data_IF_472834836366
#
_entry.id   IF_472834836366
#
_cell.length_a   1.000
_cell.length_b   1.000
_cell.length_c   1.000
_cell.angle_alpha   90.00
_cell.angle_beta   90.00
_cell.angle_gamma   90.00
#
_symmetry.space_group_name_H-M   'P 1'
#
loop_
_entity.id
_entity.type
_entity.pdbx_description
1 polymer ?
#
# COMPACT_ATOMS: atom_id res chain seq x y z
N UNK A 1 0.77 -23.65 -7.77
CA UNK A 1 -0.53 -23.35 -7.19
C UNK A 1 -0.56 -21.82 -6.13
N UNK A 2 -1.47 -20.85 -6.45
CA UNK A 2 -1.99 -19.92 -5.80
C UNK A 2 -1.92 -19.66 -4.35
N UNK A 3 -1.88 -21.00 -3.46
CA UNK A 3 -2.19 -20.82 -2.33
C UNK A 3 -4.01 -20.92 -1.99
N UNK A 4 -4.87 -20.88 -2.87
CA UNK A 4 -6.40 -20.16 -2.59
C UNK A 4 -7.06 -21.33 -2.02
N UNK A 5 -6.40 -22.78 -1.79
CA UNK A 5 -6.62 -23.75 -1.26
C UNK A 5 -6.75 -24.09 0.39
N UNK A 6 -5.01 -23.19 0.60
CA UNK A 6 -4.77 -23.32 2.16
C UNK A 6 -4.08 -24.55 2.19
N UNK A 7 -3.00 -24.80 1.45
CA UNK A 7 -2.66 -26.28 1.22
C UNK A 7 -1.36 -25.97 1.94
N UNK A 8 -0.85 -26.91 2.66
CA UNK A 8 0.19 -26.84 3.97
C UNK A 8 1.15 -26.59 3.09
N UNK A 9 2.21 -25.50 3.94
CA UNK A 9 3.54 -25.29 3.19
C UNK A 9 4.68 -26.33 3.55
N UNK A 10 4.91 -27.21 2.27
CA UNK A 10 5.57 -28.34 2.67
C UNK A 10 7.17 -27.58 2.07
N UNK A 11 8.48 -27.40 3.04
CA UNK A 11 9.99 -26.87 2.67
C UNK A 11 10.41 -27.60 1.36
N UNK A 12 10.78 -27.26 0.63
CA UNK A 12 11.53 -27.40 -0.84
C UNK A 12 10.74 -27.64 -1.85
N UNK A 13 9.00 -27.69 -1.60
CA UNK A 13 7.99 -28.24 -2.52
C UNK A 13 7.08 -26.51 -3.09
N UNK A 14 6.65 -25.85 -1.83
CA UNK A 14 6.03 -25.10 -1.93
C UNK A 14 5.50 -23.91 -1.49
N UNK A 15 6.92 -23.24 -0.63
CA UNK A 15 6.97 -22.24 0.63
C UNK A 15 7.19 -21.14 -0.38
N UNK A 16 7.71 -21.49 -1.25
CA UNK A 16 8.01 -20.25 -1.99
C UNK A 16 7.39 -20.05 -3.52
N UNK A 17 6.35 -19.42 -3.30
CA UNK A 17 4.86 -19.05 -4.03
C UNK A 17 5.11 -17.57 -5.04
N UNK A 18 5.95 -17.62 -6.29
CA UNK A 18 6.55 -16.58 -6.74
C UNK A 18 5.08 -15.76 -7.57
N UNK A 19 4.69 -16.06 -7.73
CA UNK A 19 3.27 -15.96 -8.44
C UNK A 19 2.28 -15.54 -8.04
N UNK A 20 2.07 -15.41 -6.72
CA UNK A 20 1.19 -15.51 -5.48
C UNK A 20 0.96 -13.77 -5.81
N UNK A 21 1.81 -12.88 -5.77
CA UNK A 21 1.87 -12.07 -5.16
C UNK A 21 0.87 -10.98 -6.93
N UNK A 22 1.32 -11.66 -7.72
CA UNK A 22 0.21 -10.86 -9.47
C UNK A 22 -0.47 -11.85 -9.15
N UNK A 23 -1.18 -12.13 -8.21
CA UNK A 23 -2.53 -12.54 -7.75
C UNK A 23 -3.10 -12.29 -6.77
N UNK A 24 -2.76 -11.80 -6.34
CA UNK A 24 -3.23 -10.88 -4.77
C UNK A 24 -4.64 -10.45 -5.07
N UNK A 25 -5.30 -10.53 -5.85
CA UNK A 25 -6.98 -9.54 -6.68
C UNK A 25 -7.58 -10.99 -5.94
N UNK A 26 -7.13 -12.52 -6.74
CA UNK A 26 -7.87 -13.96 -6.80
C UNK A 26 -7.57 -14.73 -5.19
N UNK A 27 -6.50 -14.60 -4.81
CA UNK A 27 -6.49 -15.09 -3.54
C UNK A 27 -6.75 -14.62 -2.53
N UNK A 28 -6.69 -13.06 -1.99
CA UNK A 28 -7.25 -12.43 -1.28
C UNK A 28 -8.80 -12.26 -0.94
N UNK A 29 -9.59 -12.09 -2.39
CA UNK A 29 -11.12 -12.66 -2.42
C UNK A 29 -11.56 -14.08 -1.50
N UNK A 30 -10.68 -15.00 -2.03
CA UNK A 30 -10.93 -16.37 -1.67
C UNK A 30 -10.82 -15.98 -0.44
N UNK A 31 -9.85 -15.97 -0.12
CA UNK A 31 -9.55 -15.56 1.92
C UNK A 31 -10.77 -14.91 2.53
N UNK A 32 -11.08 -13.55 2.05
CA UNK A 32 -12.47 -13.29 2.90
C UNK A 32 -13.67 -14.21 2.79
N UNK A 33 -13.83 -15.14 2.11
CA UNK A 33 -14.97 -16.34 1.88
C UNK A 33 -14.13 -17.19 3.47
N UNK A 34 -13.08 -17.51 3.51
CA UNK A 34 -12.52 -18.40 4.12
C UNK A 34 -12.27 -18.01 5.62
N UNK A 35 -11.67 -16.85 5.92
CA UNK A 35 -11.05 -16.28 6.92
C UNK A 35 -12.26 -15.36 7.65
N UNK A 36 -12.94 -14.89 6.76
CA UNK A 36 -13.87 -13.97 7.75
C UNK A 36 -13.23 -13.03 8.65
N UNK A 37 -12.77 -12.31 8.20
CA UNK A 37 -11.79 -11.52 9.13
C UNK A 37 -12.67 -10.57 9.90
N UNK A 38 -12.59 -10.08 11.74
CA UNK A 38 -12.95 -9.28 11.95
C UNK A 38 -12.68 -7.83 12.17
N UNK A 39 -11.44 -7.61 11.53
CA UNK A 39 -10.58 -6.56 11.20
C UNK A 39 -9.89 -6.57 9.92
N UNK A 40 -9.82 -5.52 9.30
CA UNK A 40 -9.26 -5.25 7.74
C UNK A 40 -8.47 -4.16 7.48
N UNK A 41 -7.01 -4.64 7.12
CA UNK A 41 -6.17 -3.69 6.77
C UNK A 41 -6.42 -3.83 5.05
N UNK A 42 -6.67 -2.43 4.66
CA UNK A 42 -6.91 -1.97 3.38
C UNK A 42 -6.02 -1.16 2.42
N UNK A 43 -5.79 -1.15 1.77
CA UNK A 43 -4.94 0.10 1.00
C UNK A 43 -4.06 -0.80 -0.30
N UNK A 44 -2.85 -0.28 -1.04
CA UNK A 44 -2.15 -0.09 -1.80
C UNK A 44 -1.29 -1.30 -1.71
N UNK A 45 -0.19 -1.53 -2.43
CA UNK A 45 1.05 -2.49 -2.16
C UNK A 45 1.75 -1.75 -1.16
N UNK A 46 1.85 -0.57 -0.69
CA UNK A 46 2.67 -0.17 0.59
C UNK A 46 2.01 -0.78 1.60
N UNK A 47 0.73 -0.45 2.04
CA UNK A 47 -0.30 -1.04 3.24
C UNK A 47 0.15 -3.07 3.59
N UNK A 48 -0.07 -3.55 1.83
CA UNK A 48 0.21 -5.10 2.05
C UNK A 48 1.80 -5.32 1.95
N UNK A 49 2.30 -4.74 1.87
CA UNK A 49 3.96 -4.55 2.80
C UNK A 49 4.51 -4.54 4.15
N UNK A 50 4.08 -3.24 4.31
CA UNK A 50 4.33 -2.81 5.80
C UNK A 50 3.08 -3.36 6.75
N UNK A 51 2.24 -3.26 6.84
CA UNK A 51 0.98 -3.03 7.69
C UNK A 51 0.81 -4.66 8.19
N UNK A 52 1.63 -5.51 9.12
CA UNK A 52 1.22 -6.72 9.64
C UNK A 52 0.23 -7.15 10.60
N UNK A 53 -0.62 -7.58 10.14
CA UNK A 53 -1.55 -7.93 11.16
C UNK A 53 -1.74 -8.53 12.40
N UNK A 54 -0.50 -9.42 12.95
CA UNK A 54 -0.09 -10.07 13.79
C UNK A 54 0.21 -8.88 14.71
N UNK A 55 0.42 -7.28 14.54
CA UNK A 55 0.74 -6.38 15.52
C UNK A 55 -0.04 -6.94 16.61
N UNK A 56 0.86 -6.50 17.53
CA UNK A 56 0.19 -6.89 18.94
C UNK A 56 -1.00 -6.11 19.58
N UNK A 57 -1.62 -5.13 18.81
CA UNK A 57 -2.53 -4.49 18.77
C UNK A 57 -4.28 -4.92 18.10
N UNK A 58 -3.47 -5.67 17.29
CA UNK A 58 -4.42 -6.47 16.90
C UNK A 58 -4.45 -8.30 16.85
N UNK A 59 -3.91 -8.61 17.67
CA UNK A 59 -3.54 -9.94 17.90
C UNK A 59 -4.76 -10.81 18.41
N UNK A 60 -5.60 -9.96 18.78
CA UNK A 60 -6.99 -10.71 19.78
C UNK A 60 -8.22 -10.37 18.86
N UNK A 61 -7.59 -9.73 17.64
CA UNK A 61 -8.51 -10.17 16.02
C UNK A 61 -8.16 -10.66 15.30
N UNK A 62 -9.23 -11.49 14.77
CA UNK A 62 -9.23 -12.12 13.67
C UNK A 62 -8.57 -11.21 12.77
N UNK A 63 -7.44 -10.21 12.13
CA UNK A 63 -6.96 -9.70 11.02
C UNK A 63 -6.35 -10.08 10.37
N UNK A 64 -6.83 -9.28 9.10
CA UNK A 64 -5.97 -9.78 7.82
C UNK A 64 -5.78 -8.57 6.60
N UNK A 65 -4.64 -8.39 6.05
CA UNK A 65 -4.11 -7.35 5.18
C UNK A 65 -5.16 -7.53 4.07
N UNK A 66 -5.89 -7.21 3.68
CA UNK A 66 -6.60 -7.24 2.24
C UNK A 66 -6.43 -6.12 1.25
N UNK A 67 -4.87 -5.54 1.47
CA UNK A 67 -4.60 -4.82 0.41
C UNK A 67 -3.52 -5.44 -0.85
N UNK A 68 -4.08 -4.32 -1.63
CA UNK A 68 -3.67 -5.10 -3.28
C UNK A 68 -2.59 -3.72 -3.84
N UNK A 69 -2.18 -4.62 -5.12
CA UNK A 69 -1.21 -4.09 -5.84
C UNK A 69 -1.76 -2.81 -6.70
N UNK A 70 -1.36 -1.76 -6.74
CA UNK A 70 -1.39 -0.79 -7.35
C UNK A 70 -3.36 -0.50 -7.80
N UNK A 71 -4.05 -0.28 -6.77
CA UNK A 71 -5.45 -0.39 -6.66
C UNK A 71 -6.01 1.29 -7.41
N UNK A 72 -7.02 1.47 -7.61
CA UNK A 72 -7.70 3.10 -7.79
C UNK A 72 -8.76 2.87 -6.22
N UNK A 73 -9.09 4.04 -6.18
CA UNK A 73 -10.32 3.20 -4.87
C UNK A 73 -11.75 3.04 -5.16
N UNK A 74 -11.67 2.61 -6.19
CA UNK A 74 -13.11 1.79 -7.02
C UNK A 74 -12.87 0.23 -6.23
N UNK A 75 -11.49 -0.14 -6.69
CA UNK A 75 -11.08 -1.51 -6.68
C UNK A 75 -11.16 -1.45 -4.83
N UNK A 76 -10.75 -0.41 -4.23
CA UNK A 76 -10.88 -0.59 -2.81
C UNK A 76 -12.22 -0.31 -1.83
N UNK A 77 -13.27 0.20 -2.66
CA UNK A 77 -14.58 -0.66 -2.13
C UNK A 77 -15.08 -1.65 -2.49
N UNK A 78 -14.24 -1.87 -3.61
CA UNK A 78 -15.48 -3.35 -4.07
C UNK A 78 -15.37 -4.67 -3.18
N UNK A 79 -13.54 -4.15 -2.88
CA UNK A 79 -13.23 -5.19 -1.87
C UNK A 79 -13.47 -4.51 -0.17
N UNK A 80 -14.02 -3.35 0.07
CA UNK A 80 -14.81 -3.41 1.18
C UNK A 80 -16.20 -4.25 1.29
N UNK A 81 -16.83 -3.59 0.34
CA UNK A 81 -18.21 -4.89 0.29
C UNK A 81 -18.07 -5.93 -0.09
N UNK A 82 -17.42 -6.68 -0.42
CA UNK A 82 -16.89 -8.21 -0.53
C UNK A 82 -16.23 -8.26 0.69
N UNK A 83 -15.75 -8.20 1.76
CA UNK A 83 -15.73 -8.10 3.54
C UNK A 83 -17.24 -8.66 4.29
N UNK A 84 -17.58 -7.14 3.36
CA UNK A 84 -19.47 -6.74 4.56
C UNK A 84 -20.03 -8.12 3.84
N UNK A 85 -20.05 -8.20 2.79
CA UNK A 85 -20.93 -9.56 2.62
C UNK A 85 -20.28 -11.03 3.01
N UNK A 86 -19.44 -11.24 3.42
CA UNK A 86 -18.64 -12.37 3.98
C UNK A 86 -18.40 -12.22 5.54
N UNK A 87 -18.55 -11.59 5.67
CA UNK A 87 -18.23 -11.24 7.46
C UNK A 87 -19.31 -10.13 8.21
N UNK A 88 -20.33 -10.30 8.42
CA UNK A 88 -21.55 -9.53 9.34
C UNK A 88 -20.68 -8.46 10.48
N UNK A 89 -19.71 -9.62 11.71
CA UNK A 89 -19.22 -8.75 12.45
C UNK A 89 -17.96 -8.04 12.01
N UNK A 90 -17.34 -7.64 10.81
CA UNK A 90 -16.71 -6.51 10.89
C UNK A 90 -16.70 -5.50 11.51
N UNK A 91 -15.64 -4.92 12.27
CA UNK A 91 -15.44 -3.97 13.86
C UNK A 91 -14.72 -3.24 13.20
N UNK A 92 -13.64 -3.34 12.76
CA UNK A 92 -12.51 -2.65 12.06
C UNK A 92 -11.68 -2.45 11.11
N UNK A 93 -11.97 -1.42 10.09
CA UNK A 93 -10.92 -1.28 8.73
C UNK A 93 -10.16 -0.45 9.02
N UNK A 94 -8.74 -0.52 8.67
CA UNK A 94 -7.97 0.22 8.52
C UNK A 94 -7.51 0.52 7.27
N UNK A 95 -7.54 1.83 6.58
CA UNK A 95 -7.72 1.87 5.13
C UNK A 95 -6.27 2.90 4.93
N UNK A 96 -5.03 2.61 3.93
CA UNK A 96 -4.05 3.30 3.45
C UNK A 96 -4.52 4.23 2.18
N UNK A 97 -4.48 5.23 2.70
CA UNK A 97 -4.92 6.76 1.19
C UNK A 97 -3.36 6.94 0.00
N UNK A 98 -3.30 6.79 -0.81
CA UNK A 98 -2.04 6.85 -1.49
C UNK A 98 -2.61 7.56 -2.63
N UNK A 99 -1.67 9.20 -2.90
CA UNK A 99 -2.25 10.08 -4.21
C UNK A 99 -2.59 9.51 -5.40
N UNK A 100 -1.41 8.53 -5.57
CA UNK A 100 -1.64 7.77 -6.87
C UNK A 100 -2.67 7.25 -7.46
N UNK A 101 -3.86 6.55 -6.51
CA UNK A 101 -4.88 5.93 -6.07
C UNK A 101 -6.04 6.71 -6.48
N UNK A 102 -5.98 7.72 -6.70
CA UNK A 102 -7.06 8.84 -7.18
C UNK A 102 -6.71 9.50 -8.45
N UNK A 103 -5.80 9.49 -9.39
CA UNK A 103 -5.19 9.68 -10.55
C UNK A 103 -6.84 9.73 -11.73
N UNK A 104 -7.32 9.92 -12.19
CA UNK A 104 -8.00 9.73 -13.45
C UNK A 104 -7.84 8.58 -14.19
N UNK A 105 -6.85 8.76 -14.37
CA UNK A 105 -6.43 7.97 -15.95
C UNK A 105 -6.12 6.66 -14.96
N UNK A 106 -6.05 6.02 -13.55
CA UNK A 106 -5.59 4.88 -13.02
C UNK A 106 -6.93 3.92 -13.68
N UNK A 107 -7.12 3.42 -14.34
CA UNK A 107 -8.02 2.00 -14.43
C UNK A 107 -7.62 1.14 -14.08
N UNK A 108 -8.64 0.55 -13.26
CA UNK A 108 -8.98 -1.01 -12.87
C UNK A 108 -7.63 -1.95 -13.63
N UNK A 109 -6.89 -2.87 -12.25
CA UNK A 109 -6.20 -3.72 -12.98
C UNK A 109 -6.69 -4.76 -13.79
N UNK A 110 -5.76 -5.34 -15.08
CA UNK A 110 -6.31 -6.31 -15.97
C UNK A 110 -6.69 -7.73 -15.01
N UNK A 111 -6.02 -7.93 -13.58
CA UNK A 111 -6.70 -8.80 -12.94
C UNK A 111 -7.40 -8.90 -11.99
N UNK A 112 -8.31 -7.76 -11.90
CA UNK A 112 -9.51 -7.09 -11.10
C UNK A 112 -10.66 -7.51 -12.11
N UNK A 113 -11.43 -8.62 -11.03
CA UNK A 113 -12.72 -9.33 -11.58
C UNK A 113 -13.78 -9.09 -10.97
N UNK A 114 -14.54 -8.19 -10.74
CA UNK A 114 -15.88 -7.96 -10.12
C UNK A 114 -16.99 -9.06 -9.52
N UNK A 115 -16.66 -9.61 -10.59
CA UNK A 115 -17.86 -11.20 -10.84
C UNK A 115 -17.75 -11.90 -9.65
N UNK A 116 -16.26 -12.27 -8.98
CA UNK A 116 -15.42 -12.55 -7.67
C UNK A 116 -16.11 -11.91 -6.59
N UNK A 117 -16.63 -10.39 -6.27
CA UNK A 117 -16.48 -10.06 -5.31
C UNK A 117 -18.33 -10.09 -4.82
N UNK A 118 -18.24 -9.85 -3.73
CA UNK A 118 -19.62 -10.50 -3.12
C UNK A 118 -20.19 -11.43 -3.21
N UNK A 119 -19.37 -12.78 -3.72
CA UNK A 119 -19.84 -14.01 -3.27
C UNK A 119 -19.17 -14.62 -2.13
N UNK A 120 -19.99 -15.97 -1.87
CA UNK A 120 -20.07 -16.54 -0.40
C UNK A 120 -19.43 -17.92 -0.53
N UNK A 121 -18.59 -18.32 -1.93
CA UNK A 121 -18.16 -19.14 -2.69
C UNK A 121 -17.17 -19.05 -3.95
N UNK A 122 -16.28 -20.00 -3.99
CA UNK A 122 -15.76 -20.12 -4.82
C UNK A 122 -16.24 -19.94 -6.38
N UNK A 123 -16.15 -19.46 -7.29
CA UNK A 123 -16.76 -19.73 -8.73
C UNK A 123 -16.07 -21.04 -9.20
N UNK A 124 -16.72 -21.89 -9.64
CA UNK A 124 -16.53 -23.33 -10.74
C UNK A 124 -15.24 -22.70 -11.71
N UNK A 125 -15.27 -21.42 -12.50
CA UNK A 125 -14.32 -21.07 -13.21
C UNK A 125 -13.25 -20.62 -12.52
N UNK A 126 -13.44 -20.17 -11.64
CA UNK A 126 -11.86 -19.18 -10.79
C UNK A 126 -11.10 -21.12 -9.91
N UNK A 127 -12.26 -21.76 -10.00
CA UNK A 127 -11.50 -23.31 -9.26
C UNK A 127 -10.92 -23.41 -10.15
N UNK A 128 -11.28 -23.77 -11.40
CA UNK A 128 -10.88 -24.62 -12.57
C UNK A 128 -9.51 -23.73 -13.37
N UNK A 129 -9.76 -22.38 -13.10
CA UNK A 129 -8.69 -21.58 -13.55
C UNK A 129 -7.20 -21.79 -12.76
N UNK A 130 -7.48 -21.75 -11.09
CA UNK A 130 -6.93 -21.88 -10.26
C UNK A 130 -6.14 -23.84 -10.23
N UNK A 131 -6.94 -24.62 -10.49
CA UNK A 131 -6.15 -26.03 -10.32
C UNK A 131 -6.08 -26.73 -11.77
N UNK A 132 -6.48 -26.44 -12.80
CA UNK A 132 -6.57 -26.88 -14.09
C UNK A 132 -6.09 -26.33 -15.19
N UNK A 133 -5.74 -24.87 -15.11
CA UNK A 133 -4.92 -24.01 -16.05
C UNK A 133 -3.22 -24.36 -16.74
N UNK A 134 -3.06 -24.32 -17.64
CA UNK A 134 -1.46 -24.25 -17.83
C UNK A 134 -1.15 -23.46 -16.90
N UNK A 135 -1.38 -22.10 -17.02
CA UNK A 135 -0.73 -21.51 -15.86
C UNK A 135 -0.37 -21.98 -14.56
N UNK A 136 -1.34 -22.43 -13.56
CA UNK A 136 -1.70 -23.23 -12.60
C UNK A 136 -0.56 -24.30 -12.41
N UNK A 137 -0.23 -24.82 -13.86
CA UNK A 137 0.93 -25.85 -13.87
C UNK A 137 1.74 -25.05 -13.68
N UNK A 138 2.50 -24.00 -14.93
CA UNK A 138 3.22 -22.97 -14.69
C UNK A 138 3.97 -22.58 -13.46
N UNK A 139 2.91 -21.96 -12.36
CA UNK A 139 3.15 -21.39 -11.27
C UNK A 139 3.54 -22.43 -10.27
N UNK A 140 2.62 -23.76 -10.84
CA UNK A 140 3.72 -24.63 -9.76
C UNK A 140 5.00 -25.54 -9.91
N UNK A 141 5.50 -25.39 -11.37
CA UNK A 141 6.67 -26.00 -11.75
C UNK A 141 7.93 -24.83 -11.29
N UNK A 142 7.23 -23.52 -11.42
CA UNK A 142 8.05 -22.55 -11.06
C UNK A 142 8.07 -22.30 -9.42
N UNK A 143 7.00 -22.60 -8.52
CA UNK A 143 6.80 -22.27 -6.90
C UNK A 143 7.92 -23.45 -6.42
N UNK A 144 8.23 -25.04 -7.00
CA UNK A 144 8.89 -26.12 -6.75
C UNK A 144 10.56 -25.47 -7.18
N UNK A 145 10.72 -24.90 -7.75
CA UNK A 145 12.12 -24.51 -8.53
C UNK A 145 12.73 -23.33 -7.52
N UNK A 146 11.38 -22.29 -7.43
CA UNK A 146 11.85 -21.27 -6.09
C UNK A 146 12.37 -22.22 -5.17
N UNK A 147 11.36 -22.54 -4.67
CA UNK A 147 11.44 -23.27 -3.08
C UNK A 147 12.35 -23.85 -3.24
N UNK A 148 13.50 -24.58 -4.49
CA UNK A 148 14.73 -25.79 -3.90
C UNK A 148 15.89 -24.07 -3.82
N UNK A 149 15.39 -23.00 -4.33
CA UNK A 149 16.69 -22.03 -3.94
C UNK A 149 16.08 -21.11 -3.15
N UNK A 150 15.27 -20.75 -2.58
CA UNK A 150 14.81 -19.73 -1.55
C UNK A 150 15.25 -20.22 -0.26
N UNK A 151 16.07 -19.69 0.78
CA UNK A 151 16.26 -20.03 2.13
C UNK A 151 14.68 -20.36 2.77
N UNK A 152 14.50 -20.98 3.84
CA UNK A 152 14.25 -21.80 4.81
C UNK A 152 12.98 -20.15 5.26
N UNK A 153 13.94 -19.42 5.33
CA UNK A 153 13.33 -18.00 6.12
C UNK A 153 12.48 -17.31 5.26
N UNK A 154 12.31 -17.49 3.31
CA UNK A 154 11.92 -16.51 2.74
C UNK A 154 10.43 -17.05 2.44
N UNK A 155 9.69 -16.54 3.84
CA UNK A 155 8.45 -16.77 3.66
C UNK A 155 7.59 -15.23 3.35
N UNK A 156 7.92 -15.03 1.69
CA UNK A 156 7.37 -13.40 1.56
C UNK A 156 5.78 -13.35 1.53
N UNK A 157 4.80 -14.50 2.21
CA UNK A 157 3.49 -14.45 2.18
C UNK A 157 3.29 -14.83 3.69
N UNK A 158 2.24 -14.18 4.43
CA UNK A 158 1.76 -14.93 5.09
C UNK A 158 0.21 -14.72 5.19
N UNK A 159 -0.29 -16.23 5.97
CA UNK A 159 -1.44 -16.51 5.64
C UNK A 159 -2.74 -15.80 6.11
N UNK A 160 -1.92 -14.47 6.90
CA UNK A 160 -3.08 -12.92 7.02
C UNK A 160 -2.68 -12.34 5.64
N UNK A 161 -2.57 -12.62 5.02
CA UNK A 161 -2.47 -11.49 3.60
C UNK A 161 -1.35 -10.58 3.53
N UNK A 162 -0.19 -10.52 4.64
CA UNK A 162 0.76 -9.59 4.74
C UNK A 162 1.66 -10.13 3.92
N UNK A 163 2.66 -9.50 2.58
CA UNK A 163 3.52 -9.91 2.42
C UNK A 163 4.72 -8.65 2.01
N UNK A 164 5.64 -8.73 2.81
CA UNK A 164 6.96 -8.31 3.45
C UNK A 164 7.81 -8.46 1.75
N UNK A 165 8.51 -7.27 1.54
CA UNK A 165 9.68 -7.10 1.28
C UNK A 165 11.06 -7.63 1.43
N UNK A 166 11.33 -9.00 1.47
CA UNK A 166 12.37 -9.73 2.29
C UNK A 166 13.91 -10.06 1.63
N UNK A 167 15.00 -9.86 1.95
CA UNK A 167 15.77 -9.62 1.53
C UNK A 167 16.39 -8.74 0.54
N UNK A 168 16.32 -7.45 0.92
CA UNK A 168 16.53 -6.19 0.46
C UNK A 168 18.19 -5.95 0.23
N UNK A 169 18.69 -6.50 -1.02
CA UNK A 169 19.85 -5.90 -1.48
C UNK A 169 20.67 -4.35 -0.97
N UNK A 170 21.15 -4.52 0.11
CA UNK A 170 21.54 -2.64 0.40
C UNK A 170 22.57 -1.98 -0.20
N UNK A 171 23.61 -2.82 -1.59
CA UNK A 171 24.12 -2.35 -2.43
C UNK A 171 23.28 -2.12 -3.97
N UNK A 172 22.21 -2.46 -3.84
CA UNK A 172 21.08 -1.80 -4.79
C UNK A 172 20.24 -0.65 -4.36
N UNK A 173 20.34 -0.26 -3.03
CA UNK A 173 19.17 0.94 -2.94
C UNK A 173 19.51 1.99 -3.34
N UNK A 174 20.52 2.64 -3.79
CA UNK A 174 20.97 3.77 -4.71
C UNK A 174 20.27 3.17 -6.48
N UNK A 175 20.37 2.30 -6.71
CA UNK A 175 19.46 1.66 -7.89
C UNK A 175 17.78 1.55 -7.88
N UNK A 176 17.42 0.98 -6.87
CA UNK A 176 16.07 1.33 -6.62
C UNK A 176 15.63 2.08 -6.66
N UNK A 177 16.22 3.52 -5.95
CA UNK A 177 15.53 4.85 -5.55
C UNK A 177 15.73 5.79 -7.08
N UNK A 178 16.63 5.12 -7.95
CA UNK A 178 16.94 5.80 -8.78
C UNK A 178 15.82 5.14 -9.94
N UNK A 179 15.83 4.06 -10.27
CA UNK A 179 14.53 3.03 -10.72
C UNK A 179 13.14 3.82 -10.49
N UNK A 180 12.65 4.09 -9.44
CA UNK A 180 11.20 3.73 -9.12
C UNK A 180 10.86 5.55 -8.95
N UNK A 181 12.21 6.61 -8.65
CA UNK A 181 12.14 8.04 -8.90
C UNK A 181 11.41 8.57 -10.37
N UNK A 182 12.16 7.76 -11.22
CA UNK A 182 12.54 7.56 -13.00
C UNK A 182 11.01 6.97 -13.01
N UNK A 183 10.24 6.30 -12.98
CA UNK A 183 8.91 5.67 -12.72
C UNK A 183 8.29 6.91 -12.80
N UNK A 184 7.78 7.16 -11.26
CA UNK A 184 6.74 7.93 -10.78
C UNK A 184 6.95 9.25 -11.74
N UNK A 185 8.01 9.90 -11.87
CA UNK A 185 8.02 11.13 -13.31
C UNK A 185 7.64 10.71 -14.53
N UNK A 186 8.08 9.62 -15.07
CA UNK A 186 7.65 9.22 -16.33
C UNK A 186 6.56 9.01 -16.36
N UNK A 187 5.91 8.43 -15.59
CA UNK A 187 4.27 7.57 -15.69
C UNK A 187 3.81 7.64 -15.15
N UNK A 188 3.47 8.25 -13.79
CA UNK A 188 2.67 8.41 -12.81
C UNK A 188 2.11 9.90 -12.45
N UNK A 189 3.02 10.92 -12.50
CA UNK A 189 2.94 12.64 -12.37
C UNK A 189 2.69 13.00 -13.64
N UNK A 190 3.94 12.13 -14.50
CA UNK A 190 3.38 13.14 -15.52
C UNK A 190 1.90 13.46 -16.57
N UNK A 191 1.14 12.50 -16.33
CA UNK A 191 -0.06 12.40 -16.72
C UNK A 191 -1.31 12.24 -15.31
N UNK A 192 -0.48 12.61 -14.20
CA UNK A 192 -1.74 12.79 -12.72
C UNK A 192 -2.84 14.23 -12.84
N UNK A 193 -3.90 13.47 -12.75
CA UNK A 193 -5.12 14.21 -12.65
C UNK A 193 -5.96 13.86 -11.57
N UNK A 194 -6.43 14.68 -10.44
CA UNK A 194 -7.44 14.27 -9.01
C UNK A 194 -8.73 13.58 -9.76
N UNK A 195 -8.99 12.89 -9.18
CA UNK A 195 -10.43 12.50 -9.87
C UNK A 195 -11.48 12.77 -8.82
N UNK A 196 -12.43 13.56 -9.25
CA UNK A 196 -13.51 13.22 -8.34
C UNK A 196 -14.59 12.38 -8.36
N UNK A 197 -14.31 11.72 -9.37
CA UNK A 197 -15.13 9.98 -9.42
C UNK A 197 -14.37 9.22 -8.23
N UNK A 198 -12.68 9.12 -8.00
CA UNK A 198 -12.52 8.51 -6.90
C UNK A 198 -12.33 8.73 -5.27
N UNK A 199 -12.62 10.11 -5.48
CA UNK A 199 -12.91 10.81 -4.05
C UNK A 199 -14.18 10.69 -4.26
N UNK A 200 -15.26 10.54 -5.25
CA UNK A 200 -16.81 10.11 -4.57
C UNK A 200 -16.72 8.49 -4.01
N UNK A 201 -15.67 7.39 -4.84
CA UNK A 201 -15.76 6.22 -4.17
C UNK A 201 -15.19 6.06 -2.84
N UNK A 202 -14.42 6.80 -2.26
CA UNK A 202 -14.05 7.33 -0.83
C UNK A 202 -14.99 7.56 -0.05
N UNK A 203 -16.31 8.82 -0.50
CA UNK A 203 -17.14 9.01 0.00
C UNK A 203 -17.58 7.45 0.41
N UNK A 204 -18.26 6.89 -0.57
CA UNK A 204 -18.89 5.40 -0.72
C UNK A 204 -18.47 4.48 0.44
N UNK A 205 -16.65 4.43 0.62
CA UNK A 205 -16.58 3.72 1.47
C UNK A 205 -16.48 4.38 3.23
N UNK A 206 -16.64 5.60 3.33
CA UNK A 206 -17.17 6.26 4.58
C UNK A 206 -18.13 5.68 5.29
N UNK A 207 -19.70 5.95 3.83
CA UNK A 207 -21.06 5.91 4.40
C UNK A 207 -21.03 4.38 4.59
N UNK A 208 -20.64 3.65 3.61
CA UNK A 208 -20.83 2.07 3.68
C UNK A 208 -19.81 1.73 5.21
N UNK A 209 -19.05 2.33 5.53
CA UNK A 209 -18.33 1.97 6.89
C UNK A 209 -19.57 2.45 8.28
N UNK A 210 -20.51 3.52 7.79
CA UNK A 210 -20.74 4.17 9.26
C UNK A 210 -22.39 3.16 8.80
N UNK A 211 -22.60 3.05 7.74
CA UNK A 211 -23.76 1.92 7.59
C UNK A 211 -23.80 1.00 8.50
N UNK A 212 -22.69 0.30 8.35
CA UNK A 212 -22.50 -1.26 8.23
C UNK A 212 -21.36 -1.22 10.24
N UNK A 213 -21.71 0.58 10.68
CA UNK A 213 -21.41 0.43 11.83
C UNK A 213 -20.14 -0.12 12.49
N UNK A 214 -19.29 0.06 11.03
CA UNK A 214 -17.81 -0.47 10.99
C UNK A 214 -16.95 0.86 11.31
N UNK A 215 -15.64 0.53 12.41
CA UNK A 215 -14.68 1.73 12.79
C UNK A 215 -13.93 1.48 11.41
N UNK A 216 -13.83 2.85 10.44
CA UNK A 216 -12.66 3.31 9.55
C UNK A 216 -11.97 4.19 10.13
N UNK A 217 -10.94 3.60 10.04
CA UNK A 217 -9.19 4.85 10.28
C UNK A 217 -8.23 5.09 9.38
N UNK A 218 -8.79 5.83 8.97
CA UNK A 218 -8.10 6.72 7.13
C UNK A 218 -6.68 6.96 7.82
N UNK A 219 -5.33 6.93 6.99
CA UNK A 219 -3.81 7.11 7.11
C UNK A 219 -3.97 7.57 5.67
N UNK A 220 -3.09 8.31 5.48
CA UNK A 220 -1.94 8.99 4.37
C UNK A 220 -0.74 8.28 4.41
N UNK A 221 -0.14 7.40 3.58
CA UNK A 221 1.05 6.59 3.12
C UNK A 221 2.26 8.08 3.59
N UNK A 222 3.37 7.07 4.46
CA UNK A 222 4.36 7.45 4.66
C UNK A 222 5.76 7.89 3.35
N UNK A 223 5.04 7.90 2.16
CA UNK A 223 6.53 7.96 0.99
C UNK A 223 7.79 8.54 1.77
N UNK A 224 8.85 7.99 1.43
CA UNK A 224 10.39 8.64 1.51
C UNK A 224 10.01 10.26 0.58
N UNK A 225 10.76 11.41 1.22
CA UNK A 225 10.89 12.57 0.86
C UNK A 225 11.42 12.64 -0.49
N UNK A 226 12.10 12.08 -1.52
CA UNK A 226 12.14 12.13 -2.51
C UNK A 226 11.11 11.33 -3.45
N UNK A 227 10.04 11.07 -2.81
CA UNK A 227 8.88 10.88 -3.69
C UNK A 227 8.34 12.10 -3.90
N UNK A 228 8.13 12.75 -3.24
CA UNK A 228 7.34 13.94 -2.80
C UNK A 228 7.92 15.37 -3.68
N UNK A 229 9.34 15.64 -3.90
CA UNK A 229 9.85 16.09 -4.77
C UNK A 229 9.70 15.94 -6.42
N UNK A 230 10.11 14.16 -5.88
CA UNK A 230 9.46 13.79 -7.81
C UNK A 230 8.13 14.43 -8.19
N UNK A 231 6.90 14.32 -7.32
CA UNK A 231 5.68 14.90 -7.23
C UNK A 231 5.77 16.30 -7.59
N UNK A 232 6.62 17.29 -6.80
CA UNK A 232 6.38 18.58 -7.45
C UNK A 232 7.32 19.25 -7.78
N UNK A 233 8.40 18.57 -8.68
CA UNK A 233 9.26 18.80 -10.58
C UNK A 233 7.90 18.02 -11.42
N UNK A 234 7.01 17.78 -10.95
CA UNK A 234 5.72 17.50 -12.12
C UNK A 234 4.77 18.39 -11.66
N UNK A 235 4.76 19.57 -11.22
CA UNK A 235 3.97 20.79 -11.27
C UNK A 235 2.01 19.97 -10.38
N UNK A 236 2.56 18.91 -9.65
CA UNK A 236 1.70 18.25 -8.84
C UNK A 236 1.54 18.80 -7.37
N UNK A 237 2.42 19.66 -6.92
CA UNK A 237 2.33 20.17 -5.28
C UNK A 237 0.80 20.40 -5.53
N UNK A 238 0.79 21.64 -5.79
CA UNK A 238 -0.65 22.25 -5.77
C UNK A 238 -1.78 21.10 -5.31
N UNK A 239 -1.84 20.28 -6.94
CA UNK A 239 -3.18 19.43 -6.43
C UNK A 239 -2.89 18.09 -5.76
N UNK A 240 -1.80 17.94 -4.73
CA UNK A 240 -1.58 16.68 -3.65
C UNK A 240 -2.02 17.81 -3.09
N UNK A 241 -2.13 19.23 -2.20
CA UNK A 241 -2.59 19.85 -1.04
C UNK A 241 -3.87 19.77 -1.35
N UNK A 242 -4.62 19.92 -2.34
CA UNK A 242 -6.02 20.06 -3.21
C UNK A 242 -6.52 18.65 -2.65
N UNK A 243 -5.98 17.63 -2.87
CA UNK A 243 -6.33 16.21 -2.28
C UNK A 243 -6.46 16.22 -1.42
N UNK A 244 -5.55 16.49 -0.13
CA UNK A 244 -5.66 16.53 1.49
C UNK A 244 -6.99 17.00 2.04
N UNK A 245 -6.94 18.51 1.68
CA UNK A 245 -7.95 19.39 1.28
C UNK A 245 -9.94 18.90 1.23
N UNK A 246 -9.26 18.01 0.14
CA UNK A 246 -10.99 17.15 -0.43
C UNK A 246 -11.44 15.93 0.40
N UNK A 247 -9.71 15.57 1.03
CA UNK A 247 -10.09 13.97 2.09
C UNK A 247 -10.70 14.37 3.17
N UNK A 248 -9.98 15.45 3.61
CA UNK A 248 -10.84 16.32 5.04
C UNK A 248 -11.77 15.99 4.92
N UNK A 249 -12.49 16.92 3.80
CA UNK A 249 -13.91 16.92 4.11
C UNK A 249 -15.11 15.90 3.83
N UNK A 250 -14.01 14.85 3.25
CA UNK A 250 -14.70 13.32 3.09
C UNK A 250 -15.44 12.91 4.76
N UNK A 251 -13.69 12.52 5.47
CA UNK A 251 -13.08 12.05 6.80
C UNK A 251 -11.81 12.91 7.36
N UNK A 252 -12.15 12.39 8.78
CA UNK A 252 -10.67 13.23 9.34
C UNK A 252 -9.76 11.76 8.89
N UNK A 253 -8.11 12.44 9.02
CA UNK A 253 -7.45 11.10 8.35
C UNK A 253 -5.70 11.42 9.09
N UNK A 254 -4.88 10.55 9.62
CA UNK A 254 -4.21 10.34 10.12
C UNK A 254 -3.02 10.65 8.34
N UNK A 255 -1.66 11.65 8.80
CA UNK A 255 -1.53 11.99 7.57
C UNK A 255 0.10 11.84 7.92
N UNK A 256 0.47 10.49 7.67
CA UNK A 256 2.20 10.42 7.78
C UNK A 256 2.99 11.14 6.55
N UNK A 257 2.39 11.66 5.55
CA UNK A 257 3.48 12.18 4.57
C UNK A 257 4.01 13.16 4.48
N UNK A 258 4.54 14.18 3.81
CA UNK A 258 5.93 14.77 4.02
C UNK A 258 7.40 15.13 4.70
N UNK A 259 7.58 15.68 5.70
CA UNK A 259 8.78 15.83 5.73
C UNK A 259 8.96 15.60 7.22
N UNK A 260 9.21 14.14 7.68
CA UNK A 260 8.80 14.28 9.55
C UNK A 260 10.37 13.20 9.48
N UNK A 261 10.94 13.01 11.01
CA UNK A 261 11.62 12.19 11.29
C UNK A 261 11.67 10.71 10.95
N UNK A 262 10.86 10.19 10.21
CA UNK A 262 10.73 8.97 9.52
C UNK A 262 11.21 9.09 7.86
N UNK A 263 10.08 9.88 7.36
CA UNK A 263 10.13 10.38 5.69
C UNK A 263 11.42 10.82 5.50
N UNK A 264 12.49 11.51 6.15
CA UNK A 264 13.61 11.81 5.59
C UNK A 264 14.72 11.25 6.37
N UNK A 265 14.65 9.81 6.03
CA UNK A 265 15.82 9.25 6.23
C UNK A 265 16.78 8.96 5.09
N UNK A 266 18.14 9.31 5.74
CA UNK A 266 19.31 9.52 4.51
C UNK A 266 19.20 8.35 3.65
N UNK A 267 19.33 8.75 2.80
CA UNK A 267 19.68 7.60 1.59
C UNK A 267 21.12 7.26 1.54
N UNK A 268 21.08 5.94 1.88
CA UNK A 268 22.68 4.97 2.18
C UNK A 268 22.18 3.36 1.83
N UNK A 269 23.39 2.56 2.01
CA UNK A 269 23.25 1.43 1.61
C UNK A 269 22.52 0.69 2.82
N UNK A 270 22.39 0.75 3.58
CA UNK A 270 21.64 0.21 4.98
C UNK A 270 20.34 0.81 5.44
N UNK A 271 19.44 0.86 4.68
CA UNK A 271 17.77 1.71 4.71
C UNK A 271 17.25 0.91 5.92
N UNK A 272 16.37 1.81 6.61
CA UNK A 272 15.53 0.94 7.95
C UNK A 272 13.84 1.07 7.29
N UNK A 273 13.61 2.31 7.26
CA UNK A 273 12.35 3.02 6.59
C UNK A 273 11.93 2.21 5.73
N UNK A 274 12.71 2.58 4.88
CA UNK A 274 12.67 2.75 3.27
C UNK A 274 13.44 1.17 2.60
N UNK A 275 12.38 0.77 1.72
CA UNK A 275 13.30 -0.86 0.38
C UNK A 275 13.49 -0.22 -0.71
N UNK A 276 12.95 1.40 -0.88
CA UNK A 276 13.03 2.43 -1.85
C UNK A 276 11.75 3.97 -1.22
N UNK A 277 11.75 4.49 -2.67
CA UNK A 277 11.44 6.23 -2.53
C UNK A 277 9.37 6.01 -2.14
N UNK A 278 9.19 4.73 -2.33
CA UNK A 278 7.51 4.56 -1.70
C UNK A 278 7.23 3.77 -0.60
N UNK A 279 7.71 2.51 -0.92
CA UNK A 279 7.81 1.61 -0.08
C UNK A 279 8.57 1.41 1.52
N UNK A 280 7.82 2.00 2.55
CA UNK A 280 8.14 1.71 3.60
C UNK A 280 7.89 0.02 4.29
N UNK A 281 9.03 0.02 5.40
CA UNK A 281 9.35 -1.28 6.10
C UNK A 281 8.12 -1.70 7.18
N UNK A 282 8.24 -2.57 7.49
CA UNK A 282 7.15 -3.30 8.63
C UNK A 282 7.24 -2.67 9.54
N UNK A 283 8.76 -2.64 10.22
CA UNK A 283 9.12 -1.54 10.86
C UNK A 283 8.20 0.30 10.72
N UNK A 284 8.45 0.81 10.06
CA UNK A 284 7.56 1.48 9.95
C UNK A 284 6.01 1.92 9.86
N UNK A 285 5.60 0.08 9.51
CA UNK A 285 4.41 0.03 9.16
C UNK A 285 3.99 -0.10 10.99
N UNK A 286 4.20 -0.89 11.87
CA UNK A 286 4.24 -0.91 13.29
C UNK A 286 4.34 0.61 13.73
N UNK A 287 5.13 1.64 13.61
CA UNK A 287 5.12 2.97 14.09
C UNK A 287 3.58 3.13 13.70
N UNK A 288 2.97 3.26 12.62
CA UNK A 288 1.75 3.50 11.98
C UNK A 288 0.78 2.61 12.53
N UNK A 289 1.04 1.24 12.95
CA UNK A 289 -0.36 0.90 13.75
C UNK A 289 -0.49 0.85 15.25
N UNK A 290 0.85 1.58 16.16
CA UNK A 290 0.66 1.94 16.95
C UNK A 290 0.23 3.34 17.12
N UNK A 291 0.38 4.65 16.55
CA UNK A 291 -0.11 5.48 16.59
C UNK A 291 -1.78 5.72 16.50
N UNK A 292 -2.34 5.03 15.05
CA UNK A 292 -3.54 4.47 14.51
C UNK A 292 -4.46 4.04 15.51
N UNK A 293 -3.72 3.07 16.37
CA UNK A 293 -4.56 2.31 17.36
C UNK A 293 -4.34 2.85 18.94
N UNK A 294 -3.69 3.63 18.85
CA UNK A 294 -2.79 4.60 20.86
C UNK A 294 -2.19 3.01 21.25
N UNK A 295 -1.55 2.11 20.63
CA UNK A 295 -0.74 1.10 21.49
C UNK A 295 0.80 1.61 21.55
N UNK A 296 1.06 1.44 22.87
CA UNK A 296 2.63 1.72 23.41
C UNK A 296 3.43 0.49 23.16
N UNK A 297 3.82 -0.38 22.13
CA UNK A 297 4.59 -0.90 22.18
C UNK A 297 6.11 -0.31 21.80
N UNK A 298 6.04 0.75 20.90
CA UNK A 298 7.53 1.42 20.61
C UNK A 298 6.81 3.13 20.75
N UNK A 299 8.18 3.93 21.24
CA UNK A 299 7.40 5.47 20.84
C UNK A 299 7.50 6.11 19.57
N UNK A 300 6.17 6.43 19.07
CA UNK A 300 6.40 6.85 17.89
C UNK A 300 6.66 8.52 17.67
N UNK A 301 7.33 8.76 16.78
CA UNK A 301 7.82 10.08 16.86
C UNK A 301 6.55 11.40 16.81
N UNK A 302 6.49 12.34 17.56
CA UNK A 302 5.30 13.66 17.57
C UNK A 302 4.62 13.62 16.34
N UNK A 303 5.99 13.82 15.35
CA UNK A 303 5.76 14.35 13.53
C UNK A 303 5.33 13.73 12.81
N UNK A 304 5.10 12.30 13.39
CA UNK A 304 4.53 11.29 12.74
C UNK A 304 3.55 10.75 12.77
N UNK A 305 2.51 10.89 12.08
CA UNK A 305 1.04 10.33 11.88
C UNK A 305 -0.24 11.65 12.79
N UNK A 306 0.33 12.83 11.93
CA UNK A 306 -0.61 13.81 12.63
C UNK A 306 -2.04 13.92 12.21
N UNK A 307 -3.27 13.23 13.25
CA UNK A 307 -5.02 13.85 12.64
C UNK A 307 -5.15 14.70 11.99
N UNK A 308 -5.28 14.80 10.86
CA UNK A 308 -5.90 15.95 10.06
C UNK A 308 -7.54 15.99 9.69
N UNK A 309 -8.04 17.50 9.56
CA UNK A 309 -9.37 17.35 9.76
C UNK A 309 -9.59 19.00 8.97
N UNK A 310 -10.95 19.52 8.51
CA UNK A 310 -11.13 20.79 7.93
C UNK A 310 -10.76 21.98 8.75
N UNK A 311 -10.56 21.38 10.30
CA UNK A 311 -10.03 23.03 11.01
C UNK A 311 -8.49 22.98 11.39
N UNK A 312 -7.54 21.95 10.99
CA UNK A 312 -6.18 21.97 11.06
C UNK A 312 -5.33 21.68 9.42
N UNK A 313 -5.72 21.64 8.63
CA UNK A 313 -5.17 20.73 6.74
C UNK A 313 -4.61 22.40 6.55
N UNK A 314 -5.22 23.62 6.54
CA UNK A 314 -4.16 24.86 6.32
C UNK A 314 -3.08 25.32 6.99
N UNK A 315 -2.83 24.92 8.62
CA UNK A 315 -1.89 24.97 9.47
C UNK A 315 -0.76 23.56 9.04
N UNK A 316 -1.51 23.21 9.26
CA UNK A 316 -0.82 21.30 8.81
C UNK A 316 0.13 21.74 7.09
N UNK A 317 -0.81 22.23 6.59
CA UNK A 317 0.27 22.06 5.10
C UNK A 317 0.98 23.47 4.86
N UNK A 318 0.95 24.50 5.52
CA UNK A 318 2.09 25.46 5.69
C UNK A 318 3.26 24.77 6.54
N UNK A 319 2.97 23.95 7.83
CA UNK A 319 3.68 23.26 8.26
C UNK A 319 4.46 22.13 7.38
N UNK A 320 4.37 21.20 6.59
CA UNK A 320 5.26 20.51 5.14
C UNK A 320 5.81 21.41 4.06
N UNK A 321 5.09 22.68 4.19
CA UNK A 321 6.08 23.43 3.21
C UNK A 321 7.15 24.00 3.64
N UNK A 322 7.28 24.65 5.05
CA UNK A 322 8.40 24.58 5.70
C UNK A 322 9.59 23.82 6.07
N UNK A 323 8.89 22.34 6.87
CA UNK A 323 9.78 21.25 7.06
C UNK A 323 10.07 20.87 5.36
N UNK A 324 9.33 20.91 4.40
CA UNK A 324 10.54 20.51 3.36
C UNK A 324 11.33 21.70 2.65
N UNK A 325 11.59 22.68 2.84
CA UNK A 325 12.67 23.75 2.28
C UNK A 325 13.26 23.87 3.18
N UNK A 326 13.31 23.28 4.85
CA UNK A 326 14.86 23.25 5.87
C UNK A 326 15.37 21.44 5.28
N UNK A 327 14.28 20.71 5.08
CA UNK A 327 15.12 19.37 4.50
C UNK A 327 15.54 19.43 2.97
N UNK A 328 15.25 20.54 2.34
CA UNK A 328 15.96 20.62 1.11
C UNK A 328 17.44 21.05 1.11
N UNK A 329 17.45 21.73 2.07
CA UNK A 329 18.74 22.73 2.58
C UNK A 329 19.73 21.77 3.23
N UNK A 330 18.89 20.67 4.06
CA UNK A 330 20.05 19.98 4.69
C UNK A 330 20.38 18.49 4.15
N UNK A 331 19.83 17.94 2.26
CA UNK A 331 19.59 17.21 1.88
C UNK A 331 19.92 17.43 0.48
N UNK A 332 21.08 18.30 0.30
CA UNK A 332 21.42 18.93 -1.16
C UNK A 332 21.40 17.94 -2.32
N UNK A 333 22.32 16.06 -1.63
CA UNK A 333 22.34 15.49 -3.05
C UNK A 333 21.12 14.67 -3.32
N UNK A 334 20.24 14.80 -2.21
CA UNK A 334 19.25 13.98 -2.90
C UNK A 334 18.09 14.92 -3.70
N UNK A 335 17.99 16.13 -3.57
CA UNK A 335 17.25 17.41 -4.40
C UNK A 335 17.86 17.11 -5.28
N UNK A 336 19.23 16.93 -5.28
CA UNK A 336 20.00 17.08 -7.01
C UNK A 336 20.04 15.86 -7.45
N UNK A 337 19.44 14.45 -7.14
CA UNK A 337 18.77 13.25 -6.85
C UNK A 337 17.61 13.21 -8.03
N UNK A 338 16.77 13.91 -7.30
CA UNK A 338 15.69 14.04 -7.80
C UNK A 338 15.71 15.39 -9.53
N UNK A 339 16.29 16.58 -9.19
CA UNK A 339 16.65 17.00 -10.36
C UNK A 339 16.74 16.21 -11.46
N UNK A 340 18.25 15.81 -11.29
CA UNK A 340 18.50 15.21 -12.51
C UNK A 340 18.10 14.12 -13.35
N UNK A 341 17.11 12.97 -12.83
CA UNK A 341 16.10 12.31 -13.07
C UNK A 341 15.13 13.08 -13.88
N UNK A 342 14.54 13.82 -13.57
CA UNK A 342 13.61 15.35 -14.15
C UNK A 342 14.26 15.40 -15.71
N UNK A 343 15.14 15.93 -15.35
CA UNK A 343 16.36 16.84 -16.11
C UNK A 343 16.50 15.50 -17.74
N UNK A 344 16.68 14.26 -17.01
CA UNK A 344 17.30 13.56 -17.74
C UNK A 344 15.78 12.61 -18.68
N UNK A 345 14.60 13.29 -18.12
CA UNK A 345 13.24 12.68 -18.59
C UNK A 345 12.78 13.90 -19.55
N UNK A 346 13.16 14.94 -19.08
CA UNK A 346 12.91 16.08 -20.44
C UNK A 346 13.66 16.25 -21.37
N UNK A 347 14.73 15.84 -21.13
CA UNK A 347 15.60 15.80 -22.18
C UNK A 347 15.91 14.58 -23.06
N UNK A 348 15.00 13.46 -22.77
CA UNK A 348 14.43 12.07 -23.75
C UNK A 348 12.84 12.41 -24.51
N UNK A 349 12.19 13.65 -24.03
CA UNK A 349 10.81 14.40 -24.79
C UNK A 349 11.25 15.12 -26.01
N UNK A 350 12.23 15.82 -25.94
CA UNK A 350 13.14 17.09 -27.13
C UNK A 350 13.86 15.61 -28.57
#
# INVERSE_FOLDING_TARGET
SYDVFNTPNLWGINHSKPRKDNNDRLFKATDIIRIKPVTVLLGSSRTKRALDPNHPALKHQQAYNLSIDNPNVYELRRYLEHVIANQEELGLVILGLDFFTFNSFQENRVNFYENRLEKQRISAKDFINVTFSLDALLASKETIVDSRKTPPDYIGYGENGFMPELNIDPEKTQQRFNRLISYYVKHRYARYQLSGQFLDELKKIVDLSQKNQIKLVLFISPSHATHWEAMKRKDKWSTFEEWKRKVVQISDVFDFSGYNSITTEAIHHNMENYTENSHYTPKVGNLILNRLLSYKEEEVPEDFGILINPENIESHLVKIRQDREIWAKNHPDEVKLVKEIKQKYDASLN
#
